data_IF_326565985481
#
_entry.id   IF_326565985481
#
_cell.length_a   1.000
_cell.length_b   1.000
_cell.length_c   1.000
_cell.angle_alpha   90.00
_cell.angle_beta   90.00
_cell.angle_gamma   90.00
#
_symmetry.space_group_name_H-M   'P 1'
#
loop_
_entity.id
_entity.type
_entity.pdbx_description
1 polymer ?
#
# COMPACT_ATOMS: atom_id res chain seq x y z
N UNK A 1 -1.09 -2.22 9.62
CA UNK A 1 -0.54 -1.06 10.30
C UNK A 1 -1.11 0.41 9.89
N UNK A 2 -1.47 1.22 11.18
CA UNK A 2 -2.19 2.80 10.89
C UNK A 2 -1.28 3.48 10.29
N UNK A 3 -1.02 3.35 9.37
CA UNK A 3 0.50 4.45 8.90
C UNK A 3 0.53 6.44 9.22
N UNK A 4 -0.93 6.90 8.87
CA UNK A 4 -0.80 8.15 9.55
C UNK A 4 -1.03 8.00 11.11
N UNK A 5 -0.94 7.11 11.70
CA UNK A 5 -0.53 7.15 13.05
C UNK A 5 0.87 7.56 13.47
N UNK A 6 2.10 7.21 12.85
CA UNK A 6 3.13 7.27 12.82
C UNK A 6 3.51 8.35 12.98
N UNK A 7 4.22 9.16 13.53
CA UNK A 7 5.03 10.64 13.68
C UNK A 7 6.10 10.95 12.67
N UNK A 8 6.62 9.58 12.01
CA UNK A 8 7.68 9.45 10.98
C UNK A 8 7.87 8.10 10.01
N UNK A 9 6.16 8.74 9.01
CA UNK A 9 6.23 7.08 7.91
C UNK A 9 7.32 6.71 7.10
N UNK A 10 8.33 7.50 7.09
CA UNK A 10 9.36 7.70 5.98
C UNK A 10 10.51 6.32 6.68
N UNK A 11 10.21 6.69 8.09
CA UNK A 11 11.35 5.63 8.85
C UNK A 11 10.61 4.31 8.64
N UNK A 12 9.35 3.89 8.91
CA UNK A 12 8.50 2.78 8.56
C UNK A 12 9.08 2.14 7.09
N UNK A 13 8.72 3.10 5.93
CA UNK A 13 9.03 2.64 5.32
C UNK A 13 10.23 1.79 4.57
N UNK A 14 11.69 2.56 5.09
CA UNK A 14 12.82 2.14 5.27
C UNK A 14 13.17 1.32 5.86
N UNK A 15 12.19 1.50 7.16
CA UNK A 15 12.42 -0.17 8.31
C UNK A 15 12.09 -1.44 7.23
N UNK A 16 10.87 -1.04 6.60
CA UNK A 16 10.42 -2.44 5.93
C UNK A 16 10.96 -2.87 4.45
N UNK A 17 11.43 -1.95 3.70
CA UNK A 17 12.55 -2.10 3.11
C UNK A 17 13.91 -3.00 3.32
N UNK A 18 14.29 -2.58 4.51
CA UNK A 18 15.76 -2.54 4.96
C UNK A 18 15.51 -4.21 5.23
N UNK A 19 13.84 -4.49 5.98
CA UNK A 19 13.77 -5.99 6.37
C UNK A 19 13.84 -6.70 5.45
N UNK A 20 12.95 -6.35 4.52
CA UNK A 20 12.61 -7.12 3.19
C UNK A 20 14.36 -7.55 2.49
N UNK A 21 14.99 -6.90 2.39
CA UNK A 21 16.30 -6.49 1.01
C UNK A 21 17.10 -7.88 2.26
N UNK A 22 17.04 -7.53 3.55
CA UNK A 22 17.85 -8.51 4.65
C UNK A 22 17.52 -9.79 4.60
N UNK A 23 16.22 -10.10 4.75
CA UNK A 23 15.36 -11.07 4.76
C UNK A 23 15.20 -12.14 3.40
N UNK A 24 15.76 -11.55 2.02
CA UNK A 24 16.25 -11.78 0.52
C UNK A 24 17.65 -11.77 0.23
N UNK A 25 18.83 -11.29 1.14
CA UNK A 25 19.81 -11.42 0.63
C UNK A 25 19.68 -10.51 -0.46
N UNK A 26 19.46 -9.28 -0.36
CA UNK A 26 19.55 -8.41 -1.86
C UNK A 26 19.99 -6.97 -1.27
N UNK A 27 20.39 -6.27 -2.76
CA UNK A 27 20.65 -5.27 -2.07
C UNK A 27 19.43 -4.06 -2.01
N UNK A 28 18.97 -2.63 -0.91
CA UNK A 28 18.43 -2.50 -0.91
C UNK A 28 17.89 -1.29 -1.62
N UNK A 29 18.69 -0.99 -3.04
CA UNK A 29 18.76 -0.53 -3.90
C UNK A 29 18.14 -1.10 -5.18
N UNK A 30 18.19 -2.01 -5.16
CA UNK A 30 17.00 -3.54 -6.00
C UNK A 30 16.03 -3.06 -5.88
N UNK A 31 15.10 -2.90 -4.79
CA UNK A 31 13.65 -3.33 -3.85
C UNK A 31 12.92 -1.89 -4.54
N UNK A 32 11.98 -1.97 -5.06
CA UNK A 32 11.08 -0.64 -5.52
C UNK A 32 9.42 -1.05 -4.76
N UNK A 33 9.22 -0.41 -4.44
CA UNK A 33 7.35 -0.48 -3.69
C UNK A 33 6.52 -1.07 -5.07
N UNK A 34 5.60 -1.85 -4.58
CA UNK A 34 4.48 -2.53 -5.29
C UNK A 34 3.22 -2.01 -4.01
N UNK A 35 2.41 -1.63 -4.41
CA UNK A 35 0.91 -1.42 -3.87
C UNK A 35 -0.23 -2.25 -4.34
N UNK A 36 -0.37 -2.97 -3.51
CA UNK A 36 -1.60 -3.48 -3.86
C UNK A 36 -2.62 -3.22 -3.13
N UNK A 37 -4.22 -2.89 -3.86
CA UNK A 37 -5.62 -2.73 -2.62
C UNK A 37 -6.06 -4.10 -2.85
N UNK A 38 -5.93 -4.34 -0.91
CA UNK A 38 -7.12 -5.16 -0.45
C UNK A 38 -8.63 -5.06 -0.63
N UNK A 39 -9.47 -5.25 -1.60
CA UNK A 39 -10.66 -5.41 -1.54
C UNK A 39 -11.64 -6.26 -0.75
N UNK A 40 -11.03 -7.10 -0.53
CA UNK A 40 -11.59 -7.98 1.03
C UNK A 40 -11.59 -6.95 2.48
N UNK A 41 -12.63 -7.19 3.13
CA UNK A 41 -12.74 -6.54 4.25
C UNK A 41 -11.79 -6.71 5.35
N UNK A 42 -11.59 -5.62 6.46
CA UNK A 42 -10.22 -5.65 7.34
C UNK A 42 -10.25 -6.86 7.98
N UNK A 43 -11.76 -7.30 8.20
CA UNK A 43 -12.04 -8.94 9.05
C UNK A 43 -11.34 -9.89 8.67
N UNK A 44 -10.87 -9.93 7.19
CA UNK A 44 -10.95 -11.38 6.73
C UNK A 44 -9.10 -11.37 6.72
N UNK A 45 -8.41 -10.81 7.01
CA UNK A 45 -7.34 -10.43 6.98
C UNK A 45 -6.38 -10.28 8.47
N UNK A 46 -6.64 -12.31 8.38
CA UNK A 46 -6.32 -12.86 9.43
C UNK A 46 -5.17 -13.19 9.58
N UNK A 47 -4.50 -12.71 8.51
CA UNK A 47 -2.77 -13.36 8.02
C UNK A 47 -1.96 -12.45 8.29
N UNK A 48 -0.49 -12.66 8.54
CA UNK A 48 0.63 -11.60 8.79
C UNK A 48 1.05 -11.28 6.91
N UNK A 49 1.35 -10.29 6.84
CA UNK A 49 1.95 -10.05 5.74
C UNK A 49 3.14 -10.20 5.98
N UNK A 50 3.59 -11.71 4.74
CA UNK A 50 4.76 -12.50 4.63
C UNK A 50 6.04 -11.94 4.51
N UNK A 51 5.88 -10.87 3.19
CA UNK A 51 6.36 -9.54 2.81
C UNK A 51 6.13 -8.30 3.01
N UNK A 52 6.62 -7.54 3.42
CA UNK A 52 5.56 -6.14 3.53
C UNK A 52 5.22 -5.74 4.58
N UNK A 53 3.93 -5.16 4.33
CA UNK A 53 2.99 -4.18 5.26
C UNK A 53 1.48 -4.45 4.48
N UNK A 54 0.78 -4.61 5.58
CA UNK A 54 -0.81 -4.30 5.30
C UNK A 54 -0.75 -2.49 5.83
N UNK A 55 -1.58 -1.56 5.52
CA UNK A 55 -1.50 -0.47 5.52
C UNK A 55 -2.99 0.34 5.92
N UNK A 56 -3.46 0.61 7.03
CA UNK A 56 -5.10 0.86 6.85
C UNK A 56 -5.09 2.31 7.13
N UNK A 57 -6.14 3.30 7.37
CA UNK A 57 -6.66 4.28 8.05
C UNK A 57 -6.20 4.82 6.89
N UNK A 58 -6.30 5.14 5.40
CA UNK A 58 -5.23 6.17 4.40
C UNK A 58 -6.73 6.82 3.69
N UNK A 59 -6.67 8.25 3.65
CA UNK A 59 -7.59 8.62 3.06
C UNK A 59 -7.40 8.83 1.96
N UNK A 60 -8.55 9.14 0.80
CA UNK A 60 -8.30 9.34 -0.54
C UNK A 60 -9.04 10.83 -0.92
N UNK A 61 -8.59 12.10 -1.24
CA UNK A 61 -8.93 13.44 -1.66
C UNK A 61 -9.36 13.96 -3.30
N UNK A 62 -10.65 14.11 -3.18
CA UNK A 62 -10.90 13.96 -5.13
C UNK A 62 -11.50 12.80 -5.73
N UNK A 63 -11.25 11.73 -5.28
CA UNK A 63 -11.94 10.47 -5.71
C UNK A 63 -12.27 9.47 -4.39
N UNK A 64 -13.07 8.95 -4.54
CA UNK A 64 -13.34 7.25 -4.29
C UNK A 64 -12.86 6.35 -4.58
N UNK A 65 -12.82 5.37 -3.50
CA UNK A 65 -12.19 3.63 -3.92
C UNK A 65 -13.90 2.97 -4.10
N UNK A 66 -13.77 2.61 -5.07
CA UNK A 66 -15.39 1.44 -5.38
C UNK A 66 -14.82 0.33 -4.41
N UNK A 67 -15.33 -0.22 -3.75
CA UNK A 67 -14.90 -2.02 -3.02
C UNK A 67 -15.16 -2.47 -3.68
N UNK A 68 -16.71 -2.67 -3.92
CA UNK A 68 -17.25 -3.94 -5.16
C UNK A 68 -16.91 -3.73 -6.16
N UNK A 69 -15.78 -2.94 -6.88
CA UNK A 69 -15.70 -2.71 -8.77
C UNK A 69 -14.19 -3.01 -8.38
N UNK A 70 -13.99 -2.11 -7.52
CA UNK A 70 -12.02 -2.64 -7.06
C UNK A 70 -11.36 -1.35 -7.83
N UNK A 71 -11.68 -0.39 -7.99
CA UNK A 71 -11.44 0.63 -8.95
C UNK A 71 -11.93 2.47 -8.74
N UNK A 72 -11.05 3.25 -8.55
CA UNK A 72 -11.72 4.59 -8.72
C UNK A 72 -12.30 5.07 -9.08
N UNK A 73 -13.35 6.17 -8.54
CA UNK A 73 -14.31 6.39 -9.08
C UNK A 73 -14.39 7.64 -8.62
N UNK A 74 -15.43 8.65 -9.64
CA UNK A 74 -15.71 9.95 -8.90
C UNK A 74 -16.67 10.40 -7.48
N UNK A 75 -16.03 11.18 -6.78
CA UNK A 75 -16.28 11.45 -5.39
C UNK A 75 -17.89 11.61 -5.77
N UNK A 76 -18.79 11.56 -5.01
CA UNK A 76 -20.30 12.18 -4.23
C UNK A 76 -19.95 13.40 -4.36
N UNK A 77 -21.22 13.85 -4.32
CA UNK A 77 -21.49 15.64 -4.28
C UNK A 77 -21.40 15.97 -2.94
N UNK A 78 -20.20 16.95 -2.49
CA UNK A 78 -19.62 17.07 -1.17
C UNK A 78 -18.86 16.13 -0.53
N UNK A 79 -18.36 15.40 -0.83
CA UNK A 79 -17.39 14.16 -0.34
C UNK A 79 -16.15 14.64 -0.87
N UNK A 80 -15.85 15.28 0.46
CA UNK A 80 -14.47 16.18 0.27
C UNK A 80 -12.93 14.58 0.40
N UNK A 81 -13.32 14.31 1.36
CA UNK A 81 -12.81 12.80 1.56
C UNK A 81 -13.38 11.28 1.50
N UNK A 82 -12.74 10.60 1.57
CA UNK A 82 -12.98 9.02 1.00
C UNK A 82 -12.19 8.33 1.71
N UNK A 83 -12.34 7.07 2.50
CA UNK A 83 -11.87 6.09 3.40
C UNK A 83 -11.12 4.99 2.33
N UNK A 84 -9.63 5.28 2.17
CA UNK A 84 -8.88 3.66 1.40
C UNK A 84 -9.30 2.37 2.37
N UNK A 85 -9.45 1.61 1.37
CA UNK A 85 -8.97 0.25 1.65
C UNK A 85 -7.33 -0.09 2.39
N UNK A 86 -7.99 -1.20 3.09
CA UNK A 86 -6.01 -1.77 3.07
C UNK A 86 -5.46 -1.87 1.77
N UNK A 87 -3.97 -1.39 1.65
CA UNK A 87 -3.10 -1.55 0.99
C UNK A 87 -2.05 -2.22 2.00
N UNK A 88 -1.41 -3.22 0.98
CA UNK A 88 -0.43 -3.84 1.22
C UNK A 88 0.65 -3.15 -0.02
N UNK A 89 1.47 -3.06 0.94
CA UNK A 89 2.90 -2.18 1.20
C UNK A 89 3.89 -3.22 0.68
N UNK A 90 4.66 -3.84 -0.70
CA UNK A 90 5.43 -5.04 -0.73
C UNK A 90 6.66 -4.23 -1.46
N UNK A 91 7.87 -4.35 -0.51
CA UNK A 91 8.41 -4.10 -1.63
C UNK A 91 8.85 -5.33 -2.53
N UNK A 92 9.06 -5.31 -3.78
CA UNK A 92 9.77 -6.22 -4.30
C UNK A 92 10.79 -6.18 -5.34
N UNK A 93 11.69 -7.02 -5.52
CA UNK A 93 12.90 -6.61 -6.34
C UNK A 93 12.39 -6.27 -7.96
N UNK A 94 13.39 -5.12 -8.42
CA UNK A 94 13.02 -4.45 -9.56
C UNK A 94 13.23 -5.19 -10.87
N UNK A 95 12.57 -6.24 -10.93
CA UNK A 95 12.83 -6.85 -12.68
C UNK A 95 12.42 -5.88 -13.57
N UNK A 96 12.60 -5.71 -14.83
CA UNK A 96 12.49 -4.69 -15.55
C UNK A 96 11.19 -5.30 -16.51
N UNK A 97 10.35 -4.89 -15.93
CA UNK A 97 9.16 -5.16 -16.25
C UNK A 97 8.71 -3.67 -16.62
N UNK A 98 8.73 -2.85 -17.64
CA UNK A 98 8.43 -1.48 -17.80
C UNK A 98 6.88 -1.18 -17.54
N UNK A 99 7.04 -0.21 -16.77
CA UNK A 99 5.90 0.67 -15.81
C UNK A 99 5.00 1.20 -17.02
N UNK A 100 4.64 0.10 -17.32
CA UNK A 100 2.90 0.94 -18.54
C UNK A 100 2.07 1.36 -17.71
N UNK A 101 1.96 3.02 -17.44
CA UNK A 101 0.43 3.69 -16.73
C UNK A 101 0.28 3.52 -15.68
N UNK A 102 1.09 3.55 -14.34
CA UNK A 102 1.18 4.13 -13.23
C UNK A 102 1.71 5.94 -13.24
N UNK A 103 0.90 6.46 -13.06
CA UNK A 103 0.96 8.12 -12.49
C UNK A 103 0.26 8.06 -11.70
#
# INVERSE_FOLDING_TARGET
FWLPGFTYPTGFNTALMQTTARANGIAIDTLNWEFQVITQDTSTITQYAKEGAYVSGLILEGARWDLDNGHLTEPAPMELYCDMPVIHFKPVETKKKGTKGIY
#
